data_IF_691267411522
#
_entry.id   IF_691267411522
#
_cell.length_a   1.000
_cell.length_b   1.000
_cell.length_c   1.000
_cell.angle_alpha   90.00
_cell.angle_beta   90.00
_cell.angle_gamma   90.00
#
_symmetry.space_group_name_H-M   'P 1'
#
loop_
_entity.id
_entity.type
_entity.pdbx_description
1 polymer ?
#
# COMPACT_ATOMS: atom_id res chain seq x y z
N UNK A 1 2.51 14.39 16.18
CA UNK A 1 1.35 14.86 15.32
C UNK A 1 1.43 14.23 14.06
N UNK A 2 0.43 12.99 13.86
CA UNK A 2 0.36 12.30 12.63
C UNK A 2 0.04 13.05 11.19
N UNK A 3 0.69 12.52 10.05
CA UNK A 3 -0.07 13.58 9.35
C UNK A 3 -0.20 12.20 8.05
N UNK A 4 -1.70 12.99 7.43
CA UNK A 4 -2.49 11.91 6.37
C UNK A 4 -1.73 12.98 5.02
N UNK A 5 -1.62 12.09 4.10
CA UNK A 5 -1.18 12.55 3.02
C UNK A 5 -1.96 11.40 1.45
N UNK A 6 -2.20 11.99 0.71
CA UNK A 6 -2.67 11.31 -0.56
C UNK A 6 -0.71 10.34 -1.11
N UNK A 7 -1.26 9.60 -1.79
CA UNK A 7 -0.04 8.97 -2.95
C UNK A 7 0.72 9.73 -3.59
N UNK A 8 0.05 11.11 -3.99
CA UNK A 8 0.73 11.92 -5.07
C UNK A 8 1.23 12.74 -4.31
N UNK A 9 1.50 13.39 -2.61
CA UNK A 9 1.79 14.07 -2.15
C UNK A 9 2.98 13.24 -1.48
N UNK A 10 3.42 12.13 -1.41
CA UNK A 10 4.78 11.85 -0.71
C UNK A 10 5.68 11.41 -1.69
N UNK A 11 6.63 11.38 -1.42
CA UNK A 11 7.68 11.11 -1.87
C UNK A 11 8.61 10.02 -1.45
N UNK A 12 8.34 9.01 -1.76
CA UNK A 12 8.34 8.01 -1.18
C UNK A 12 10.65 7.76 -1.12
N UNK A 13 11.28 8.32 -2.07
CA UNK A 13 12.71 8.00 -1.34
C UNK A 13 13.03 8.96 -0.11
N UNK A 14 12.13 9.77 0.53
CA UNK A 14 12.07 9.88 1.59
C UNK A 14 12.06 9.43 2.93
N UNK A 15 11.70 8.13 2.58
CA UNK A 15 11.72 7.10 3.50
C UNK A 15 12.68 6.67 4.24
N UNK A 16 12.78 6.50 5.86
CA UNK A 16 13.68 6.20 6.17
C UNK A 16 13.36 5.16 7.44
N UNK A 17 14.47 4.01 6.40
CA UNK A 17 14.19 2.67 7.26
C UNK A 17 14.82 2.53 8.10
N UNK A 18 14.73 1.98 9.08
CA UNK A 18 15.46 1.77 10.83
C UNK A 18 16.19 0.14 10.65
N UNK A 19 16.55 0.12 11.51
CA UNK A 19 17.41 -1.12 11.52
C UNK A 19 16.14 -2.27 12.11
N UNK A 20 15.80 -3.43 11.41
CA UNK A 20 14.96 -4.90 12.05
C UNK A 20 14.78 -4.77 13.39
N UNK A 21 13.97 -4.29 13.96
CA UNK A 21 14.04 -5.39 15.22
C UNK A 21 12.91 -6.19 15.30
N UNK A 22 12.78 -7.24 16.40
CA UNK A 22 11.83 -8.28 16.44
C UNK A 22 10.58 -7.87 16.92
N UNK A 23 9.31 -8.03 16.28
CA UNK A 23 7.82 -7.62 17.34
C UNK A 23 7.65 -9.21 16.80
N UNK A 24 7.02 -9.56 17.87
CA UNK A 24 6.55 -11.30 18.02
C UNK A 24 7.24 -11.86 17.38
N UNK A 25 6.79 -12.60 16.29
CA UNK A 25 7.31 -13.63 15.60
C UNK A 25 8.07 -13.09 14.03
N UNK A 26 8.41 -11.98 14.13
CA UNK A 26 8.48 -11.22 12.93
C UNK A 26 9.80 -10.35 13.17
N UNK A 27 10.81 -10.00 12.31
CA UNK A 27 11.49 -8.63 12.33
C UNK A 27 10.84 -7.47 11.43
N UNK A 28 10.79 -6.47 11.58
CA UNK A 28 10.44 -5.18 11.26
C UNK A 28 11.43 -3.94 10.92
N UNK A 29 11.96 -3.75 9.82
CA UNK A 29 12.17 -2.46 9.80
C UNK A 29 11.69 -1.61 9.22
N UNK A 30 11.45 -0.57 10.52
CA UNK A 30 10.31 0.29 10.89
C UNK A 30 10.82 1.36 9.39
N UNK A 31 9.35 2.32 9.17
CA UNK A 31 9.86 3.46 8.31
C UNK A 31 9.19 4.83 8.79
N UNK A 32 9.79 5.53 8.72
CA UNK A 32 9.81 6.74 9.11
C UNK A 32 9.45 7.83 8.25
N UNK A 33 8.54 9.40 7.90
CA UNK A 33 8.51 10.30 6.70
C UNK A 33 8.60 11.16 7.95
N UNK A 34 9.56 12.17 7.33
CA UNK A 34 9.74 13.52 8.24
C UNK A 34 9.84 13.46 9.66
N UNK A 35 10.32 11.81 10.10
CA UNK A 35 10.64 11.72 11.52
C UNK A 35 8.91 11.15 12.22
N UNK A 36 8.16 11.23 11.25
CA UNK A 36 6.50 10.88 11.49
C UNK A 36 6.46 9.32 10.89
N UNK A 37 5.27 9.02 11.43
CA UNK A 37 4.44 8.30 10.86
C UNK A 37 3.17 8.59 9.77
N UNK A 38 3.55 8.15 8.57
CA UNK A 38 2.89 8.55 7.81
C UNK A 38 1.60 7.78 7.58
N UNK A 39 0.43 7.97 7.22
CA UNK A 39 -0.58 7.57 6.86
C UNK A 39 -1.03 7.78 5.59
N UNK A 40 -1.52 7.22 5.16
CA UNK A 40 -1.55 7.01 3.19
C UNK A 40 -3.35 7.21 2.99
N UNK A 41 -3.64 8.09 2.56
CA UNK A 41 -5.35 7.94 1.80
C UNK A 41 -5.59 7.52 0.22
N UNK A 42 -6.16 6.48 0.20
CA UNK A 42 -6.97 6.30 -1.06
C UNK A 42 -8.31 6.42 -1.08
N UNK A 43 -8.95 6.81 -1.76
CA UNK A 43 -10.18 7.27 -1.76
C UNK A 43 -11.01 6.49 -3.28
N UNK A 44 -11.92 6.68 -3.05
CA UNK A 44 -12.81 6.02 -4.27
C UNK A 44 -12.89 4.74 -4.73
N UNK A 45 -11.54 4.05 -4.32
CA UNK A 45 -11.17 2.56 -5.10
C UNK A 45 -12.42 1.17 -4.66
N UNK A 46 -12.43 0.39 -5.39
CA UNK A 46 -13.40 -0.51 -5.52
C UNK A 46 -12.87 -1.75 -4.26
N UNK A 47 -13.45 -2.24 -3.61
CA UNK A 47 -12.93 -4.12 -3.46
C UNK A 47 -14.25 -4.79 -3.58
N UNK A 48 -12.87 -5.93 -4.16
CA UNK A 48 -13.19 -7.43 -5.11
C UNK A 48 -14.10 -7.68 -4.53
N UNK A 49 -14.34 -8.16 -2.97
CA UNK A 49 -14.79 -8.87 -2.01
C UNK A 49 -15.58 -8.64 -0.61
N UNK A 50 -14.78 -7.30 -0.53
CA UNK A 50 -14.76 -7.12 0.82
C UNK A 50 -13.89 -7.33 1.83
N UNK A 51 -13.79 -7.60 2.64
CA UNK A 51 -12.92 -8.37 4.37
C UNK A 51 -13.44 -10.33 4.06
N UNK A 52 -12.36 -10.68 3.85
CA UNK A 52 -11.75 -12.45 3.74
C UNK A 52 -11.11 -12.93 5.09
N UNK A 53 -11.46 -14.17 5.01
CA UNK A 53 -10.03 -14.85 5.74
C UNK A 53 -10.30 -15.97 4.81
N UNK A 54 -8.38 -16.04 4.73
CA UNK A 54 -7.53 -17.49 4.60
C UNK A 54 -6.91 -17.85 5.72
N UNK A 55 -6.78 -18.78 6.06
CA UNK A 55 -5.86 -19.64 6.85
C UNK A 55 -5.75 -19.04 8.10
N UNK A 56 -7.10 -17.99 8.45
CA UNK A 56 -6.66 -17.22 9.68
C UNK A 56 -6.32 -16.01 9.32
N UNK A 57 -5.81 -15.73 8.54
CA UNK A 57 -5.59 -14.47 7.52
C UNK A 57 -6.28 -13.69 6.95
N UNK A 58 -7.10 -12.65 8.09
CA UNK A 58 -8.20 -11.12 7.35
C UNK A 58 -7.35 -10.46 6.41
N UNK A 59 -7.77 -10.19 5.15
CA UNK A 59 -7.33 -9.33 3.81
C UNK A 59 -8.45 -9.20 3.49
N UNK A 60 -8.25 -7.94 2.28
CA UNK A 60 -9.41 -7.39 1.92
C UNK A 60 -8.05 -6.74 0.15
N UNK A 61 -9.13 -7.22 -0.63
CA UNK A 61 -8.68 -6.85 -2.08
C UNK A 61 -9.32 -5.70 -2.59
N UNK A 62 -8.66 -4.77 -3.35
CA UNK A 62 -8.70 -3.13 -3.90
C UNK A 62 -8.49 -4.00 -5.05
N UNK A 63 -9.00 -2.95 -6.05
CA UNK A 63 -8.72 -2.83 -7.41
C UNK A 63 -7.87 -1.33 -7.82
N UNK A 64 -7.13 -1.50 -8.32
CA UNK A 64 -6.06 -0.16 -8.58
C UNK A 64 -6.00 -0.27 -9.96
N UNK A 65 -7.35 0.56 -10.51
CA UNK A 65 -7.77 1.49 -11.42
C UNK A 65 -7.11 2.51 -11.81
N UNK A 66 -6.94 3.30 -10.82
CA UNK A 66 -6.45 4.59 -11.06
C UNK A 66 -4.60 4.51 -11.16
N UNK A 67 -4.15 4.96 -11.94
CA UNK A 67 -2.72 4.52 -12.76
C UNK A 67 -1.45 5.21 -11.65
N UNK A 68 -2.16 6.50 -10.64
CA UNK A 68 -1.16 7.13 -9.56
C UNK A 68 -1.53 6.17 -8.63
N UNK A 69 -1.92 5.56 -8.44
CA UNK A 69 -2.28 4.18 -7.32
C UNK A 69 -1.39 3.33 -7.49
N UNK A 70 -1.22 2.59 -8.46
CA UNK A 70 -0.97 1.31 -9.31
C UNK A 70 0.81 1.64 -8.87
N UNK A 71 1.03 3.43 -9.92
CA UNK A 71 2.28 3.70 -9.78
C UNK A 71 3.16 3.87 -8.33
N UNK A 72 2.40 4.33 -7.44
CA UNK A 72 2.68 4.56 -5.89
C UNK A 72 3.06 3.82 -5.48
N UNK A 73 2.24 2.34 -5.36
CA UNK A 73 2.58 1.03 -4.71
C UNK A 73 3.95 0.30 -5.08
N UNK A 74 3.79 0.32 -6.49
CA UNK A 74 4.66 -0.60 -7.44
C UNK A 74 5.99 0.28 -7.53
N UNK A 75 6.34 1.60 -7.23
CA UNK A 75 7.15 2.00 -7.24
C UNK A 75 7.75 2.12 -5.12
N UNK A 76 7.08 2.06 -4.78
CA UNK A 76 7.08 1.29 -3.51
C UNK A 76 7.74 0.01 -3.22
N UNK A 77 7.35 -0.82 -3.49
CA UNK A 77 7.51 -2.10 -3.51
C UNK A 77 9.30 -2.30 -4.28
N UNK A 78 9.47 -2.02 -5.09
CA UNK A 78 10.66 -1.29 -5.97
C UNK A 78 11.65 -1.16 -4.98
N UNK A 79 11.47 0.26 -4.33
CA UNK A 79 12.25 0.86 -3.31
C UNK A 79 12.69 -0.07 -2.33
N UNK A 80 11.59 -0.57 -1.67
CA UNK A 80 11.41 -2.02 -0.40
C UNK A 80 12.52 -2.83 -1.26
N UNK A 81 12.83 -3.11 -1.94
CA UNK A 81 13.63 -4.27 -2.34
C UNK A 81 15.01 -4.25 -2.60
N UNK A 82 15.04 -2.68 -3.35
CA UNK A 82 16.20 -1.73 -3.35
C UNK A 82 16.51 -1.67 -1.67
N UNK A 83 16.03 -0.84 -0.98
CA UNK A 83 16.96 -0.97 0.48
C UNK A 83 16.95 -2.45 1.06
N UNK A 84 16.38 -3.09 0.84
CA UNK A 84 16.83 -4.75 1.54
C UNK A 84 18.57 -4.93 0.95
N UNK A 85 18.45 -5.22 -0.40
CA UNK A 85 19.75 -4.85 -0.77
C UNK A 85 21.06 -4.34 -0.41
N UNK A 86 20.30 -3.01 -0.40
CA UNK A 86 21.87 -1.85 0.05
C UNK A 86 22.01 -2.68 1.55
N UNK A 87 21.54 -3.15 2.42
CA UNK A 87 21.39 -3.16 3.90
C UNK A 87 21.42 -4.05 4.23
N UNK A 88 21.31 -5.60 3.53
CA UNK A 88 21.30 -6.58 3.69
C UNK A 88 22.37 -7.42 4.89
N UNK A 89 24.06 -7.11 4.56
CA UNK A 89 24.90 -7.23 4.91
C UNK A 89 24.59 -6.82 6.75
N UNK A 90 24.40 -5.38 6.68
CA UNK A 90 24.34 -4.64 7.87
C UNK A 90 22.93 -5.16 8.62
N UNK A 91 21.98 -5.23 7.89
CA UNK A 91 20.83 -5.97 8.73
C UNK A 91 21.09 -7.52 9.31
N UNK A 92 21.69 -8.22 8.61
CA UNK A 92 21.53 -9.59 9.18
C UNK A 92 22.64 -10.40 9.39
N UNK A 93 24.05 -9.65 9.50
CA UNK A 93 25.16 -10.25 9.37
C UNK A 93 25.98 -10.93 8.46
N UNK A 94 25.35 -11.39 7.28
CA UNK A 94 25.21 -12.17 6.20
C UNK A 94 25.74 -11.69 4.59
N UNK A 95 26.12 -12.10 3.93
CA UNK A 95 26.13 -11.81 2.25
C UNK A 95 25.10 -12.73 2.03
N UNK A 96 23.96 -12.06 0.96
CA UNK A 96 23.48 -12.88 -0.24
C UNK A 96 23.37 -12.96 -1.46
N UNK A 97 23.42 -13.41 -2.23
CA UNK A 97 23.33 -13.26 -3.56
C UNK A 97 21.67 -12.50 -3.63
N UNK A 98 21.79 -11.71 -4.81
CA UNK A 98 20.72 -10.43 -5.50
C UNK A 98 19.63 -11.47 -5.77
N UNK A 99 19.65 -12.44 -6.77
CA UNK A 99 18.69 -13.13 -7.53
C UNK A 99 17.80 -13.83 -6.14
N UNK A 100 18.57 -14.43 -5.28
CA UNK A 100 17.76 -15.13 -3.83
C UNK A 100 17.05 -14.23 -3.32
N UNK A 101 17.14 -12.61 -3.13
CA UNK A 101 16.75 -11.75 -2.38
C UNK A 101 15.49 -11.18 -3.23
N UNK A 102 15.22 -10.72 -4.71
CA UNK A 102 14.48 -10.65 -5.38
C UNK A 102 13.22 -11.34 -5.08
N UNK A 103 13.24 -12.87 -5.69
CA UNK A 103 12.63 -13.94 -5.22
C UNK A 103 12.47 -14.57 -3.88
N UNK A 104 12.69 -13.52 -2.83
CA UNK A 104 12.39 -14.02 -1.24
C UNK A 104 11.41 -12.66 -1.41
N UNK A 105 11.22 -11.85 -2.28
CA UNK A 105 9.87 -10.63 -2.00
C UNK A 105 8.74 -11.46 -2.08
N UNK A 106 8.09 -11.02 -1.02
CA UNK A 106 6.31 -10.98 -1.28
C UNK A 106 5.55 -10.13 -1.51
N UNK A 107 5.10 -9.68 -3.19
CA UNK A 107 4.39 -8.59 -3.66
C UNK A 107 2.84 -8.70 -3.00
N UNK A 108 2.07 -7.53 -3.02
CA UNK A 108 0.96 -7.61 -2.33
C UNK A 108 0.04 -6.95 -3.79
N UNK A 109 0.83 -6.81 -4.81
CA UNK A 109 0.33 -5.91 -5.85
C UNK A 109 -0.16 -8.22 -6.60
N UNK A 110 -1.08 -7.70 -7.36
CA UNK A 110 -1.37 -8.64 -8.29
C UNK A 110 -2.26 -9.04 -9.28
N UNK A 111 -1.87 -9.23 -10.42
CA UNK A 111 -2.60 -9.12 -11.37
C UNK A 111 -4.10 -10.33 -11.96
N UNK A 112 -5.15 -9.89 -11.69
CA UNK A 112 -6.62 -10.87 -12.07
C UNK A 112 -7.04 -10.25 -12.97
N UNK A 113 -6.83 -11.19 -13.80
CA UNK A 113 -7.46 -10.77 -15.32
C UNK A 113 -6.89 -9.83 -15.95
N UNK A 114 -7.87 -8.44 -15.76
CA UNK A 114 -6.56 -7.25 -16.58
C UNK A 114 -7.00 -6.50 -15.38
N UNK A 115 -7.66 -6.82 -14.08
CA UNK A 115 -7.45 -5.88 -12.83
C UNK A 115 -6.27 -5.98 -11.96
N UNK A 116 -5.57 -4.69 -11.93
CA UNK A 116 -4.21 -5.04 -10.91
C UNK A 116 -4.91 -4.90 -9.56
N UNK A 117 -4.65 -6.26 -8.76
CA UNK A 117 -5.53 -5.86 -7.30
C UNK A 117 -4.05 -5.62 -6.11
N UNK A 118 -4.36 -4.60 -5.08
CA UNK A 118 -3.72 -4.76 -3.95
C UNK A 118 -4.78 -5.56 -3.08
N UNK A 119 -4.17 -6.70 -2.55
CA UNK A 119 -4.15 -7.47 -1.36
C UNK A 119 -3.64 -6.67 -0.05
N UNK A 120 -4.33 -6.34 1.10
CA UNK A 120 -3.69 -6.01 1.95
C UNK A 120 -4.08 -6.91 3.59
N UNK A 121 -3.06 -7.13 4.44
CA UNK A 121 -3.46 -7.88 5.56
C UNK A 121 -4.32 -6.96 6.34
N UNK A 122 -4.51 -7.72 7.12
CA UNK A 122 -5.45 -6.98 8.32
C UNK A 122 -5.00 -7.80 10.05
N UNK A 123 -4.21 -6.99 10.23
CA UNK A 123 -4.26 -7.68 12.03
C UNK A 123 -5.42 -7.82 12.82
N UNK A 124 -5.59 -8.88 13.43
CA UNK A 124 -6.38 -8.61 14.36
C UNK A 124 -5.68 -8.74 15.79
N UNK A 125 -6.67 -7.83 16.57
CA UNK A 125 -5.45 -7.36 18.26
C UNK A 125 -7.10 -7.89 19.05
N UNK A 126 -6.85 -8.73 20.40
CA UNK A 126 -7.81 -9.86 20.72
C UNK A 126 -8.90 -10.91 19.58
N UNK A 127 -8.77 -11.00 18.47
CA UNK A 127 -9.90 -11.83 17.62
C UNK A 127 -10.97 -10.71 17.43
N UNK A 128 -10.56 -9.24 17.25
CA UNK A 128 -11.35 -8.35 17.05
C UNK A 128 -9.94 -7.50 15.71
N UNK A 129 -10.68 -7.08 14.13
CA UNK A 129 -10.14 -6.50 13.45
C UNK A 129 -10.07 -5.53 14.12
N UNK A 130 -8.33 -4.46 13.61
CA UNK A 130 -8.09 -3.29 14.38
C UNK A 130 -8.39 -2.39 13.79
N UNK A 131 -9.17 -2.55 12.36
CA UNK A 131 -9.38 -1.42 11.49
C UNK A 131 -11.19 -0.93 11.99
N UNK A 132 -11.00 0.52 11.88
CA UNK A 132 -12.10 0.93 12.11
C UNK A 132 -13.20 1.55 10.43
N UNK A 133 -14.49 0.87 10.50
CA UNK A 133 -15.62 1.60 9.59
C UNK A 133 -16.42 1.88 10.08
N UNK A 134 -16.71 2.81 8.79
CA UNK A 134 -17.48 3.95 8.42
C UNK A 134 -18.78 3.76 7.28
N UNK A 135 -19.93 3.84 7.41
CA UNK A 135 -21.25 4.24 6.43
C UNK A 135 -20.81 5.30 6.17
N UNK A 136 -21.34 6.23 4.78
CA UNK A 136 -21.52 7.28 3.97
C UNK A 136 -22.02 8.48 4.87
N UNK A 137 -23.14 7.67 5.75
CA UNK A 137 -23.11 8.86 6.99
C UNK A 137 -22.04 9.20 7.99
N UNK A 138 -20.81 8.84 7.89
CA UNK A 138 -19.74 8.73 8.89
C UNK A 138 -20.22 8.20 10.23
N UNK A 139 -21.14 7.28 10.52
CA UNK A 139 -21.32 6.79 11.33
C UNK A 139 -20.32 5.06 11.47
N UNK A 140 -20.40 5.07 12.62
CA UNK A 140 -19.33 3.45 12.61
C UNK A 140 -20.21 2.42 12.48
N UNK A 141 -19.73 1.67 11.54
CA UNK A 141 -20.53 0.34 11.32
C UNK A 141 -19.33 -0.99 11.43
N UNK A 142 -20.15 -2.15 11.22
CA UNK A 142 -19.34 -3.62 11.78
C UNK A 142 -18.37 -3.26 10.19
N UNK A 143 -17.29 -4.08 10.53
CA UNK A 143 -16.43 -5.03 9.07
C UNK A 143 -17.35 -5.51 8.54
N UNK A 144 -18.12 -6.44 8.68
CA UNK A 144 -18.99 -7.17 7.78
C UNK A 144 -19.90 -5.93 6.99
N UNK A 145 -20.05 -4.76 7.15
CA UNK A 145 -20.60 -3.77 6.15
C UNK A 145 -20.26 -3.86 5.16
N UNK A 146 -18.91 -3.75 4.80
CA UNK A 146 -18.35 -3.82 3.48
C UNK A 146 -18.08 -5.12 2.67
N UNK A 147 -19.04 -5.03 1.65
CA UNK A 147 -19.33 -5.90 0.52
C UNK A 147 -18.30 -5.93 -0.59
N UNK A 148 -18.16 -7.24 -1.35
CA UNK A 148 -18.17 -7.21 -2.95
C UNK A 148 -18.56 -5.45 -3.36
N UNK A 149 -17.50 -5.38 -4.84
CA UNK A 149 -17.94 -4.04 -4.99
C UNK A 149 -18.01 -3.00 -4.58
N UNK A 150 -18.17 -2.77 -3.23
CA UNK A 150 -18.09 -1.31 -2.65
C UNK A 150 -17.49 -0.74 -3.28
N UNK A 151 -17.80 0.50 -3.28
CA UNK A 151 -16.93 1.98 -3.50
C UNK A 151 -16.14 2.31 -1.79
N UNK A 152 -15.22 2.32 -1.33
CA UNK A 152 -14.25 3.02 -0.54
C UNK A 152 -13.50 3.63 -0.46
N UNK A 153 -12.95 4.33 0.72
CA UNK A 153 -11.83 4.93 0.53
C UNK A 153 -10.98 4.51 2.04
N UNK A 154 -10.05 4.75 2.32
CA UNK A 154 -8.62 3.49 2.91
C UNK A 154 -7.86 4.87 3.53
N UNK A 155 -7.55 5.20 4.79
CA UNK A 155 -6.52 5.29 5.31
C UNK A 155 -5.72 3.96 6.18
N UNK A 156 -4.40 4.04 4.81
CA UNK A 156 -3.75 3.11 5.67
C UNK A 156 -2.02 3.44 6.16
N UNK A 157 -1.46 2.61 7.13
CA UNK A 157 -0.76 3.11 7.55
C UNK A 157 1.15 1.79 6.65
N UNK A 158 2.18 2.77 5.95
CA UNK A 158 2.87 1.98 5.63
C UNK A 158 3.90 1.88 6.85
N UNK A 159 4.09 0.88 8.06
CA UNK A 159 4.78 0.60 8.46
C UNK A 159 6.53 0.33 8.19
N UNK A 160 6.73 -0.45 7.24
CA UNK A 160 8.09 -0.69 6.42
C UNK A 160 8.12 -1.81 6.00
N UNK A 161 9.16 -2.38 6.24
CA UNK A 161 9.56 -3.74 6.05
C UNK A 161 9.43 -5.21 6.44
N UNK A 162 8.88 -6.00 6.79
CA UNK A 162 8.42 -7.41 7.45
C UNK A 162 9.44 -8.29 6.59
N UNK A 163 9.88 -9.01 7.52
CA UNK A 163 11.22 -9.99 7.67
C UNK A 163 10.24 -11.14 7.98
N UNK A 164 10.29 -12.25 7.60
CA UNK A 164 9.90 -13.31 8.14
C UNK A 164 11.32 -14.48 7.62
N UNK A 165 11.23 -15.67 7.97
CA UNK A 165 12.39 -16.72 7.70
C UNK A 165 13.54 -16.58 6.36
N UNK A 166 12.73 -16.54 5.40
CA UNK A 166 13.34 -16.41 4.25
C UNK A 166 12.53 -15.60 2.94
N UNK A 167 11.88 -14.72 3.73
CA UNK A 167 11.30 -14.26 2.86
C UNK A 167 10.21 -12.68 3.17
N UNK A 168 10.83 -11.77 2.48
CA UNK A 168 9.78 -10.26 3.31
C UNK A 168 9.02 -9.50 2.12
N UNK A 169 8.35 -8.45 2.63
CA UNK A 169 7.30 -8.23 2.12
C UNK A 169 7.21 -6.58 2.35
N UNK A 170 6.12 -6.39 1.79
CA UNK A 170 5.71 -4.70 2.57
C UNK A 170 4.90 -5.20 4.11
N UNK A 171 4.96 -3.98 4.70
CA UNK A 171 4.00 -4.09 6.05
C UNK A 171 3.16 -2.91 6.65
N UNK A 172 2.33 -3.53 6.10
CA UNK A 172 0.78 -2.28 5.95
C UNK A 172 0.04 -2.55 7.54
N UNK A 173 -0.84 -1.42 7.72
CA UNK A 173 -1.85 -1.81 8.68
C UNK A 173 -2.97 -0.54 8.26
N UNK A 174 -4.20 -1.26 8.30
CA UNK A 174 -5.19 -0.63 7.66
C UNK A 174 -6.00 0.20 9.15
N UNK A 175 -6.25 1.94 9.03
CA UNK A 175 -6.19 2.06 10.22
C UNK A 175 -7.80 2.42 10.40
N UNK A 176 -8.15 2.93 8.91
CA UNK A 176 -9.63 3.46 8.44
C UNK A 176 -10.52 3.28 7.44
N UNK A 177 -11.92 3.00 7.30
CA UNK A 177 -12.65 2.34 6.38
C UNK A 177 -13.55 3.36 5.92
N UNK A 178 -13.95 3.92 4.93
CA UNK A 178 -15.50 4.57 4.66
C UNK A 178 -15.93 3.71 3.00
N UNK A 179 -17.52 3.39 3.30
CA UNK A 179 -18.05 2.95 2.88
C UNK A 179 -18.64 4.20 2.09
N UNK A 180 -17.84 4.35 0.55
CA UNK A 180 -18.97 5.38 -0.10
C UNK A 180 -20.19 5.08 -0.68
N UNK A 181 -21.06 5.84 -0.87
CA UNK A 181 -22.10 5.69 -2.02
C UNK A 181 -21.66 5.62 -3.09
N UNK A 182 -22.04 5.44 -4.16
CA UNK A 182 -22.11 5.60 -6.16
C UNK A 182 -22.72 6.80 -5.70
N UNK A 183 -21.94 8.05 -6.30
CA UNK A 183 -21.79 9.37 -6.30
C UNK A 183 -22.27 10.21 -5.48
N UNK A 184 -21.49 10.55 -4.10
CA UNK A 184 -21.38 11.21 -3.22
C UNK A 184 -20.35 12.43 -2.91
N UNK A 185 -20.19 13.45 -3.01
CA UNK A 185 -19.47 14.62 -3.17
C UNK A 185 -19.96 14.59 -1.22
N UNK A 186 -19.41 14.67 -0.13
CA UNK A 186 -19.66 15.43 0.71
C UNK A 186 -18.19 15.89 1.63
N UNK A 187 -18.28 17.01 2.39
CA UNK A 187 -17.03 17.44 3.01
C UNK A 187 -16.95 17.40 4.93
N UNK A 188 -16.27 17.24 5.26
CA UNK A 188 -15.00 17.33 6.27
C UNK A 188 -15.06 17.64 7.96
N UNK A 189 -15.25 16.58 8.88
CA UNK A 189 -15.07 16.66 10.19
C UNK A 189 -13.83 16.15 10.71
N UNK A 190 -12.61 16.91 11.59
CA UNK A 190 -11.76 15.78 12.54
C UNK A 190 -12.12 15.35 13.95
N UNK A 191 -11.56 14.93 14.50
CA UNK A 191 -10.15 13.70 14.51
C UNK A 191 -9.70 13.46 16.07
N UNK A 192 -10.07 12.12 16.70
CA UNK A 192 -9.98 11.67 17.83
C UNK A 192 -10.17 10.15 17.91
N UNK A 193 -9.50 9.22 19.10
CA UNK A 193 -10.62 7.68 18.93
C UNK A 193 -11.74 8.02 18.55
N UNK A 194 -13.11 7.33 17.70
CA UNK A 194 -14.57 8.02 17.11
C UNK A 194 -14.42 8.86 16.33
N UNK A 195 -13.05 9.38 15.76
CA UNK A 195 -13.74 10.25 14.58
C UNK A 195 -13.29 9.98 13.22
N UNK A 196 -13.75 10.53 12.27
CA UNK A 196 -13.57 10.81 10.64
C UNK A 196 -12.51 11.17 10.07
N UNK A 197 -11.28 10.90 9.47
CA UNK A 197 -9.83 11.29 9.05
C UNK A 197 -9.75 11.52 7.17
N UNK A 198 -10.74 11.45 6.53
CA UNK A 198 -10.76 11.63 5.66
C UNK A 198 -10.50 12.96 4.90
N UNK A 199 -9.67 12.95 4.17
CA UNK A 199 -9.03 14.47 2.92
C UNK A 199 -10.87 14.25 2.16
N UNK A 200 -11.95 15.38 2.50
CA UNK A 200 -12.45 15.49 0.84
C UNK A 200 -11.86 16.07 0.57
N UNK A 201 -12.09 16.18 -1.24
CA UNK A 201 -11.64 17.89 -2.38
C UNK A 201 -13.06 18.09 -2.46
N UNK A 202 -12.79 19.22 -2.62
CA UNK A 202 -14.25 19.81 -3.19
C UNK A 202 -14.56 20.37 -4.57
N UNK A 203 -13.77 19.52 -5.06
CA UNK A 203 -13.58 19.71 -6.80
C UNK A 203 -13.54 19.06 -7.45
N UNK A 204 -13.90 17.54 -7.97
CA UNK A 204 -13.32 16.95 -8.89
C UNK A 204 -14.89 16.16 -9.66
N UNK A 205 -15.36 17.07 -10.50
CA UNK A 205 -16.77 16.71 -11.61
C UNK A 205 -15.63 16.47 -12.86
N UNK A 206 -15.42 15.31 -13.03
CA UNK A 206 -14.99 14.89 -14.48
C UNK A 206 -15.86 13.60 -14.50
N UNK A 207 -16.61 13.29 -15.58
CA UNK A 207 -16.90 12.09 -16.62
C UNK A 207 -16.33 11.57 -17.15
N UNK A 208 -15.82 10.12 -17.27
CA UNK A 208 -15.14 9.38 -18.25
C UNK A 208 -15.75 8.82 -19.00
N UNK A 209 -16.12 8.87 -20.58
CA UNK A 209 -16.96 7.67 -20.89
C UNK A 209 -15.71 6.86 -21.37
N UNK A 210 -16.28 5.87 -21.90
CA UNK A 210 -15.72 4.47 -22.12
C UNK A 210 -15.83 4.46 -23.63
N UNK A 211 -14.31 4.36 -24.21
CA UNK A 211 -14.05 3.18 -25.14
C UNK A 211 -12.40 3.98 -25.40
N UNK A 212 -11.50 2.84 -25.12
CA UNK A 212 -10.57 2.77 -26.10
C UNK A 212 -9.65 1.56 -25.51
N UNK A 213 -10.19 0.23 -25.89
CA UNK A 213 -9.22 -1.32 -25.71
C UNK A 213 -8.31 -0.63 -26.61
N UNK A 214 -6.68 -0.74 -25.58
CA UNK A 214 -5.42 -0.43 -25.80
C UNK A 214 -4.47 -1.68 -25.28
N UNK A 215 -3.73 -2.54 -25.95
CA UNK A 215 -3.35 -3.68 -25.58
C UNK A 215 -1.96 -3.51 -24.03
N UNK A 216 -2.02 -3.48 -22.92
CA UNK A 216 -2.06 -3.41 -21.86
C UNK A 216 -0.86 -4.50 -21.43
N UNK A 217 -0.66 -5.71 -22.46
CA UNK A 217 0.26 -6.47 -21.54
C UNK A 217 1.98 -6.47 -22.36
N UNK A 218 2.25 -5.91 -22.97
CA UNK A 218 3.33 -4.77 -23.96
C UNK A 218 3.92 -3.73 -22.93
N UNK A 219 3.13 -2.97 -22.26
CA UNK A 219 3.80 -1.87 -21.91
C UNK A 219 3.97 -2.29 -20.41
N UNK A 220 3.50 -3.20 -19.50
CA UNK A 220 3.93 -3.70 -18.35
C UNK A 220 4.99 -4.28 -18.18
N UNK A 221 5.59 -5.46 -19.24
CA UNK A 221 6.98 -5.82 -19.74
C UNK A 221 8.33 -5.02 -19.52
N UNK A 222 7.71 -3.43 -20.70
CA UNK A 222 8.64 -3.17 -20.59
C UNK A 222 8.99 -1.91 -19.86
N UNK A 223 7.83 -1.78 -19.57
CA UNK A 223 8.15 -0.49 -17.94
C UNK A 223 9.10 -0.90 -17.21
N UNK A 224 8.88 -2.31 -16.48
CA UNK A 224 9.10 -3.09 -15.33
C UNK A 224 10.53 -3.16 -16.17
N UNK A 225 10.98 -3.75 -17.26
CA UNK A 225 12.04 -4.00 -17.92
C UNK A 225 13.23 -2.52 -18.06
N UNK A 226 12.83 -1.63 -18.30
CA UNK A 226 12.89 0.08 -18.56
C UNK A 226 13.69 0.68 -17.02
N UNK A 227 12.56 0.61 -16.13
CA UNK A 227 12.97 1.06 -14.83
C UNK A 227 13.72 0.25 -14.22
N UNK A 228 13.55 -1.42 -14.41
CA UNK A 228 15.41 -1.94 -14.08
C UNK A 228 16.67 -1.39 -14.69
N UNK A 229 16.35 -1.42 -15.79
CA UNK A 229 17.93 -0.48 -15.87
C UNK A 229 17.80 0.68 -15.93
N UNK A 230 17.17 1.38 -15.64
CA UNK A 230 17.45 3.24 -15.63
C UNK A 230 17.68 2.90 -13.96
N UNK A 231 17.50 2.02 -13.02
CA UNK A 231 17.98 1.79 -11.66
C UNK A 231 19.21 1.36 -11.86
N UNK A 232 19.78 0.53 -12.80
CA UNK A 232 21.02 -0.37 -12.78
C UNK A 232 21.96 0.94 -13.71
N UNK A 233 21.66 1.76 -14.60
CA UNK A 233 22.64 2.84 -15.08
C UNK A 233 22.82 3.99 -13.85
N UNK A 234 21.70 4.22 -13.33
CA UNK A 234 22.13 5.30 -12.04
C UNK A 234 23.17 4.20 -11.23
N UNK A 235 23.19 3.19 -11.08
CA UNK A 235 24.13 2.63 -10.25
C UNK A 235 25.75 2.49 -10.84
N UNK A 236 25.37 2.53 -12.09
CA UNK A 236 27.20 2.69 -12.69
C UNK A 236 27.66 4.14 -12.55
N UNK A 237 26.22 5.07 -12.77
CA UNK A 237 27.09 6.27 -12.48
C UNK A 237 27.19 6.79 -10.88
N UNK A 238 26.88 6.81 -9.86
CA UNK A 238 27.35 7.09 -8.40
C UNK A 238 28.22 5.71 -7.96
N UNK A 239 28.43 5.13 -8.88
CA UNK A 239 30.19 4.26 -8.48
C UNK A 239 31.40 4.85 -9.26
N UNK A 240 30.95 5.52 -9.83
CA UNK A 240 32.21 6.55 -10.78
C UNK A 240 32.66 8.13 -10.07
N UNK A 241 31.89 8.31 -9.08
CA UNK A 241 32.38 9.35 -8.54
C UNK A 241 32.76 8.82 -6.59
#
# INVERSE_FOLDING_TARGET
MYSIKKCEDIDIEQFNFQLPKKLNNKYISSVLLDDKTSFIQLKNVKTLSGFYNIDGKYKIDIILDDESYYNFFMNLEMLCIHRVHQHYPKWFGIESDGDTLDSSFISFLKLKGMDTILTLPIELDDDELECEVYNSEKQRVSCSSVKQDDIISLIIRFNGIQFSRNKFATYWSISQIKINKEEENIELGKLEKNIYHFIESSSDSESYNDDDDIDYLQEHEYIVENLTKNYKTKELLNNIN
#
